data_IF_203903389543
#
_entry.id   IF_203903389543
#
_cell.length_a   1.000
_cell.length_b   1.000
_cell.length_c   1.000
_cell.angle_alpha   90.00
_cell.angle_beta   90.00
_cell.angle_gamma   90.00
#
_symmetry.space_group_name_H-M   'P 1'
#
loop_
_entity.id
_entity.type
_entity.pdbx_description
1 polymer ?
#
# COMPACT_ATOMS: atom_id res chain seq x y z
N UNK A 1 43.61 32.86 48.94
CA UNK A 1 44.13 33.66 48.09
C UNK A 1 44.65 33.27 46.79
N UNK A 2 44.54 32.99 46.05
CA UNK A 2 43.47 33.79 44.82
C UNK A 2 42.87 33.11 43.90
N UNK A 3 41.14 33.13 43.99
CA UNK A 3 40.90 32.64 42.37
C UNK A 3 40.68 33.13 41.64
N UNK A 4 41.45 32.81 40.41
CA UNK A 4 41.70 33.57 39.19
C UNK A 4 40.39 32.41 38.18
N UNK A 5 39.29 33.11 38.18
CA UNK A 5 38.09 32.56 37.24
C UNK A 5 38.60 32.41 35.76
N UNK A 6 38.47 31.79 35.31
CA UNK A 6 38.63 31.58 33.85
C UNK A 6 37.79 31.89 32.86
N UNK A 7 37.62 32.73 32.28
CA UNK A 7 36.26 33.40 31.79
C UNK A 7 36.03 33.51 30.15
N UNK A 8 37.25 32.36 29.69
CA UNK A 8 37.72 32.34 28.10
C UNK A 8 36.99 31.54 27.64
N UNK A 9 35.92 30.20 28.13
CA UNK A 9 35.24 29.33 27.43
C UNK A 9 34.07 30.15 26.84
N UNK A 10 33.23 31.46 27.66
CA UNK A 10 32.17 31.66 27.82
C UNK A 10 32.35 32.62 26.08
N UNK A 11 33.52 34.12 26.31
CA UNK A 11 33.07 34.20 24.94
C UNK A 11 33.68 33.77 23.88
N UNK A 12 34.15 32.16 23.82
CA UNK A 12 34.37 32.00 21.89
C UNK A 12 33.07 31.02 22.24
N UNK A 13 32.32 30.69 23.04
CA UNK A 13 30.73 30.07 22.58
C UNK A 13 29.79 31.32 21.73
N UNK A 14 30.23 32.80 22.93
CA UNK A 14 28.87 33.70 22.23
C UNK A 14 29.55 34.12 20.30
N UNK A 15 30.90 33.65 20.54
CA UNK A 15 31.24 34.49 18.70
C UNK A 15 30.63 33.10 18.18
N UNK A 16 30.82 31.96 18.13
CA UNK A 16 30.59 30.73 17.21
C UNK A 16 29.06 31.20 17.22
N UNK A 17 28.29 31.37 18.13
CA UNK A 17 26.74 31.75 17.97
C UNK A 17 26.23 32.65 17.34
N UNK A 18 27.27 33.87 16.92
CA UNK A 18 26.95 35.01 16.35
C UNK A 18 27.23 34.93 14.82
N UNK A 19 28.01 33.78 14.74
CA UNK A 19 28.63 33.44 13.45
C UNK A 19 27.22 32.40 12.50
N UNK A 20 27.48 31.54 13.42
CA UNK A 20 26.17 30.65 13.07
C UNK A 20 24.76 31.79 12.40
N UNK A 21 24.24 32.31 13.40
CA UNK A 21 23.37 33.33 12.74
C UNK A 21 23.12 33.83 11.82
N UNK A 22 24.44 34.34 11.52
CA UNK A 22 24.62 35.42 10.27
C UNK A 22 25.03 34.47 9.07
N UNK A 23 25.32 33.17 9.30
CA UNK A 23 25.25 32.91 7.92
C UNK A 23 24.23 32.14 7.70
N UNK A 24 23.17 31.27 8.62
CA UNK A 24 22.14 30.60 8.56
C UNK A 24 20.73 32.48 7.73
N UNK A 25 21.07 33.09 8.66
CA UNK A 25 20.43 34.14 8.17
C UNK A 25 20.27 34.62 7.03
N UNK A 26 21.54 34.77 6.49
CA UNK A 26 21.95 35.24 5.02
C UNK A 26 21.66 34.53 3.90
N UNK A 27 21.04 32.53 4.24
CA UNK A 27 20.25 31.64 3.33
C UNK A 27 19.26 32.03 3.24
N UNK A 28 18.51 32.51 4.08
CA UNK A 28 17.03 32.28 4.10
C UNK A 28 16.49 33.79 3.46
N UNK A 29 17.04 34.79 3.66
CA UNK A 29 16.94 36.13 2.21
C UNK A 29 17.02 35.19 0.73
N UNK A 30 17.89 34.86 0.73
CA UNK A 30 18.42 34.27 -0.88
C UNK A 30 17.06 33.05 -1.53
N UNK A 31 16.43 32.34 -0.63
CA UNK A 31 15.68 31.61 -0.70
C UNK A 31 14.09 32.32 -0.84
N UNK A 32 13.76 33.32 -0.63
CA UNK A 32 12.42 33.80 -0.35
C UNK A 32 12.50 34.69 -1.28
N UNK A 33 13.52 35.31 -2.32
CA UNK A 33 13.85 36.18 -3.59
C UNK A 33 13.76 35.18 -4.55
N UNK A 34 13.74 33.66 -4.88
CA UNK A 34 13.08 32.82 -6.00
C UNK A 34 11.99 32.17 -5.57
N UNK A 35 11.47 32.96 -4.68
CA UNK A 35 9.90 32.64 -4.35
C UNK A 35 9.14 33.98 -5.90
N UNK A 36 9.28 34.32 -6.76
CA UNK A 36 8.59 35.53 -7.09
C UNK A 36 8.35 35.15 -8.59
N UNK A 37 8.12 33.59 -8.57
CA UNK A 37 7.64 32.83 -9.94
C UNK A 37 6.51 31.76 -9.77
N UNK A 38 5.48 32.26 -9.17
CA UNK A 38 4.17 31.23 -9.48
C UNK A 38 3.85 31.83 -10.49
N UNK A 39 4.30 30.37 -11.32
CA UNK A 39 3.56 29.78 -12.41
C UNK A 39 2.44 29.23 -11.66
N UNK A 40 1.20 30.37 -12.50
CA UNK A 40 0.17 30.13 -12.43
C UNK A 40 -0.28 28.41 -13.40
N UNK A 41 0.29 27.32 -12.68
CA UNK A 41 -0.87 25.75 -13.11
C UNK A 41 -1.82 26.27 -13.82
N UNK A 42 -2.33 26.12 -14.83
CA UNK A 42 -3.80 26.48 -15.46
C UNK A 42 -4.47 25.27 -14.94
N UNK A 43 -5.59 26.44 -14.09
CA UNK A 43 -6.33 26.03 -13.68
C UNK A 43 -7.35 24.77 -14.69
N UNK A 44 -6.65 23.45 -14.48
CA UNK A 44 -7.90 22.71 -15.53
C UNK A 44 -9.54 22.66 -15.18
N UNK A 45 -10.11 22.48 -16.66
CA UNK A 45 -11.68 23.30 -15.81
C UNK A 45 -12.40 21.81 -15.26
N UNK A 46 -12.81 22.78 -14.40
CA UNK A 46 -14.36 22.08 -13.64
C UNK A 46 -14.15 20.85 -14.25
N UNK A 47 -14.14 19.90 -14.09
CA UNK A 47 -14.86 18.02 -14.96
C UNK A 47 -16.32 18.74 -14.56
N UNK A 48 -17.05 18.48 -15.98
CA UNK A 48 -18.82 18.37 -15.92
C UNK A 48 -19.09 16.99 -15.42
N UNK A 49 -20.04 17.31 -14.48
CA UNK A 49 -20.77 16.41 -13.49
C UNK A 49 -21.57 15.23 -14.53
N UNK A 50 -21.31 15.12 -16.17
CA UNK A 50 -21.54 14.39 -16.96
C UNK A 50 -20.13 13.32 -17.38
N UNK A 51 -19.11 14.03 -16.87
CA UNK A 51 -17.80 12.80 -16.87
C UNK A 51 -17.64 11.38 -15.83
N UNK A 52 -18.58 11.66 -15.11
CA UNK A 52 -19.35 10.92 -13.72
C UNK A 52 -20.11 9.69 -13.79
N UNK A 53 -20.88 10.24 -15.09
CA UNK A 53 -21.84 9.06 -15.35
C UNK A 53 -21.85 7.55 -15.69
N UNK A 54 -22.41 6.57 -15.14
CA UNK A 54 -21.83 5.61 -15.46
C UNK A 54 -20.11 5.23 -15.20
N UNK A 55 -19.78 5.72 -14.58
CA UNK A 55 -18.49 5.27 -13.40
C UNK A 55 -18.85 4.01 -12.64
N UNK A 56 -17.28 3.35 -12.75
CA UNK A 56 -17.21 2.47 -11.24
C UNK A 56 -16.92 3.06 -10.08
N UNK A 57 -18.21 2.76 -8.99
CA UNK A 57 -17.73 3.55 -7.68
C UNK A 57 -17.61 2.42 -6.84
N UNK A 58 -17.97 3.50 -4.98
CA UNK A 58 -17.61 2.24 -4.05
C UNK A 58 -18.56 1.22 -3.72
N UNK A 59 -19.81 1.59 -4.58
CA UNK A 59 -20.96 0.41 -3.90
C UNK A 59 -20.89 -0.28 -4.98
N UNK A 60 -20.21 0.10 -6.31
CA UNK A 60 -20.25 -1.26 -7.29
C UNK A 60 -18.50 -2.19 -7.08
N UNK A 61 -18.27 -1.93 -6.06
CA UNK A 61 -16.89 -2.11 -5.40
C UNK A 61 -17.54 -3.43 -4.43
N UNK A 62 -18.18 -2.89 -3.48
CA UNK A 62 -18.82 -3.56 -2.80
C UNK A 62 -19.49 -4.65 -3.09
N UNK A 63 -20.71 -4.26 -4.19
CA UNK A 63 -21.53 -5.27 -5.29
C UNK A 63 -20.93 -6.29 -5.78
N UNK A 64 -19.66 -5.93 -6.45
CA UNK A 64 -18.86 -6.87 -6.97
C UNK A 64 -17.98 -8.08 -5.90
N UNK A 65 -17.43 -7.27 -4.89
CA UNK A 65 -17.13 -7.83 -3.71
C UNK A 65 -18.06 -9.31 -3.26
N UNK A 66 -18.79 -8.96 -2.70
CA UNK A 66 -20.40 -9.57 -2.34
C UNK A 66 -20.90 -10.96 -3.40
N UNK A 67 -20.82 -10.27 -4.89
CA UNK A 67 -21.11 -11.29 -6.42
C UNK A 67 -19.65 -12.30 -6.41
N UNK A 68 -18.70 -12.00 -5.75
CA UNK A 68 -17.38 -12.82 -5.97
C UNK A 68 -17.33 -13.87 -4.64
N UNK A 69 -18.52 -13.71 -3.31
CA UNK A 69 -18.38 -14.64 -2.59
C UNK A 69 -16.88 -14.08 -1.78
N UNK A 70 -16.67 -12.84 -1.46
CA UNK A 70 -15.99 -12.68 -0.31
C UNK A 70 -15.65 -12.55 0.74
N UNK A 71 -15.02 -12.78 1.57
CA UNK A 71 -14.93 -13.23 3.11
C UNK A 71 -15.91 -11.87 3.60
N UNK A 72 -16.72 -12.23 5.22
CA UNK A 72 -17.75 -11.33 5.65
C UNK A 72 -16.20 -10.32 6.12
N UNK A 73 -15.12 -10.41 6.26
CA UNK A 73 -14.33 -9.47 6.66
C UNK A 73 -13.50 -8.37 5.73
N UNK A 74 -13.28 -8.93 4.27
CA UNK A 74 -13.34 -8.03 3.18
C UNK A 74 -14.27 -7.30 3.18
N UNK A 75 -15.41 -7.35 3.33
CA UNK A 75 -16.93 -6.92 2.92
C UNK A 75 -16.76 -5.59 4.13
N UNK A 76 -16.35 -6.00 5.45
CA UNK A 76 -16.40 -5.01 6.48
C UNK A 76 -15.28 -3.73 6.25
N UNK A 77 -14.23 -4.50 5.77
CA UNK A 77 -12.81 -3.54 5.65
C UNK A 77 -13.17 -2.13 4.30
N UNK A 78 -14.33 -2.52 3.17
CA UNK A 78 -14.75 -1.90 2.55
C UNK A 78 -16.06 -1.07 2.56
N UNK A 79 -16.38 -1.70 3.84
CA UNK A 79 -17.39 -0.40 4.26
C UNK A 79 -16.92 0.28 5.30
N UNK A 80 -15.81 0.73 5.77
CA UNK A 80 -15.41 1.51 6.54
C UNK A 80 -15.73 1.00 7.90
N UNK A 81 -16.17 0.06 8.21
CA UNK A 81 -16.72 -0.67 9.45
C UNK A 81 -15.71 -1.07 10.30
N UNK A 82 -14.06 -1.36 10.09
CA UNK A 82 -13.38 -1.91 10.49
C UNK A 82 -12.98 -1.97 12.19
N UNK A 83 -13.68 -2.38 12.78
CA UNK A 83 -13.81 -2.52 14.55
C UNK A 83 -12.67 -3.12 15.21
N UNK A 84 -12.43 -4.25 14.26
CA UNK A 84 -11.76 -5.24 14.97
C UNK A 84 -10.30 -4.95 15.48
N UNK A 85 -9.95 -5.35 17.00
CA UNK A 85 -8.77 -4.93 17.97
C UNK A 85 -7.33 -5.41 16.77
N UNK A 86 -7.63 -6.26 16.19
CA UNK A 86 -5.88 -6.98 16.01
C UNK A 86 -5.80 -6.23 14.70
N UNK A 87 -6.84 -6.00 13.52
CA UNK A 87 -6.63 -5.05 12.02
C UNK A 87 -6.43 -3.37 12.83
N UNK A 88 -6.63 -2.93 13.56
CA UNK A 88 -6.57 -1.93 14.04
C UNK A 88 -5.08 -2.03 14.92
N UNK A 89 -4.61 -2.49 15.39
CA UNK A 89 -3.23 -2.74 16.11
C UNK A 89 -2.06 -2.74 14.66
N UNK A 90 -1.99 -3.08 13.90
CA UNK A 90 -1.42 -3.69 13.13
C UNK A 90 -1.86 -2.25 11.72
N UNK A 91 -2.81 -1.52 11.84
CA UNK A 91 -2.87 -0.51 11.00
C UNK A 91 -3.42 -1.24 9.43
N UNK A 92 -3.98 -2.44 9.31
CA UNK A 92 -4.39 -2.90 8.28
C UNK A 92 -5.69 -2.29 8.26
N UNK A 93 -6.26 -2.02 8.33
CA UNK A 93 -7.93 -1.29 8.21
C UNK A 93 -7.48 0.04 7.67
N UNK A 94 -6.20 0.31 7.63
CA UNK A 94 -5.86 1.77 6.77
C UNK A 94 -5.23 1.75 5.63
N UNK A 95 -4.51 0.23 5.84
CA UNK A 95 -3.58 -0.16 4.28
C UNK A 95 -4.82 -0.73 3.17
N UNK A 96 -5.14 -1.90 3.86
CA UNK A 96 -6.60 -2.13 3.30
C UNK A 96 -7.57 -1.13 3.26
N UNK A 97 -7.92 -1.03 2.12
CA UNK A 97 -9.30 -0.41 1.76
C UNK A 97 -10.03 -0.45 0.12
N UNK A 98 -11.52 -0.02 0.73
CA UNK A 98 -11.95 0.38 -1.33
C UNK A 98 -10.85 0.95 -2.33
N UNK A 99 -10.43 0.61 -3.25
CA UNK A 99 -9.43 0.69 -4.36
C UNK A 99 -10.22 2.81 -4.89
N UNK A 100 -10.02 3.54 -3.81
CA UNK A 100 -10.13 4.84 -4.13
C UNK A 100 -9.32 5.69 -5.14
N UNK A 101 -8.49 5.04 -4.98
CA UNK A 101 -7.53 5.83 -6.64
C UNK A 101 -7.95 5.57 -7.85
N UNK A 102 -9.26 4.57 -7.94
CA UNK A 102 -9.72 3.92 -9.11
C UNK A 102 -11.11 4.58 -9.32
N UNK A 103 -11.90 4.61 -7.95
CA UNK A 103 -13.26 4.99 -7.77
C UNK A 103 -13.57 6.42 -7.86
N UNK A 104 -11.99 7.12 -7.48
CA UNK A 104 -12.13 9.29 -7.99
C UNK A 104 -11.83 8.83 -9.17
N UNK A 105 -11.49 8.56 -10.03
CA UNK A 105 -11.46 8.96 -11.31
C UNK A 105 -12.72 9.36 -11.83
N UNK A 106 -12.61 9.83 -12.75
CA UNK A 106 -13.86 10.49 -14.27
C UNK A 106 -13.73 8.58 -14.73
N UNK A 107 -14.79 8.58 -15.44
CA UNK A 107 -15.11 7.23 -16.61
C UNK A 107 -13.94 7.11 -17.92
N UNK A 108 -13.55 7.94 -18.01
CA UNK A 108 -12.79 8.08 -18.93
C UNK A 108 -11.41 7.43 -18.71
N UNK A 109 -10.73 8.32 -17.27
CA UNK A 109 -9.85 7.50 -16.85
C UNK A 109 -10.02 6.65 -16.01
N UNK A 110 -11.13 5.54 -15.58
CA UNK A 110 -11.24 4.62 -15.57
C UNK A 110 -11.12 2.85 -16.60
N UNK A 111 -11.18 3.82 -18.03
CA UNK A 111 -11.29 3.47 -18.80
C UNK A 111 -9.62 2.58 -19.36
N UNK A 112 -8.96 3.45 -18.65
CA UNK A 112 -7.30 3.14 -19.25
C UNK A 112 -7.27 1.68 -18.12
N UNK A 113 -7.64 1.55 -17.11
CA UNK A 113 -7.53 0.24 -16.10
C UNK A 113 -8.16 -1.02 -16.42
N UNK A 114 -9.26 -0.74 -17.52
CA UNK A 114 -9.99 -1.50 -18.31
C UNK A 114 -11.26 -2.26 -17.42
N UNK A 115 -11.25 -1.51 -16.52
CA UNK A 115 -12.31 -1.65 -15.26
C UNK A 115 -13.69 -2.69 -15.67
N UNK A 116 -13.89 -3.01 -16.96
CA UNK A 116 -15.54 -4.09 -17.29
C UNK A 116 -14.21 -5.35 -17.02
N UNK A 117 -13.34 -5.34 -17.59
CA UNK A 117 -12.90 -6.66 -17.44
C UNK A 117 -11.84 -6.95 -15.90
N UNK A 118 -11.26 -6.08 -15.45
CA UNK A 118 -10.25 -5.75 -14.10
C UNK A 118 -11.52 -5.08 -13.03
N UNK A 119 -12.34 -5.83 -12.46
CA UNK A 119 -12.76 -5.22 -11.29
C UNK A 119 -11.99 -4.79 -10.22
N UNK A 120 -11.63 -3.72 -9.94
CA UNK A 120 -11.35 -3.43 -8.63
C UNK A 120 -11.93 -3.75 -7.79
N UNK A 121 -11.49 -4.27 -6.40
CA UNK A 121 -12.02 -4.93 -5.25
C UNK A 121 -11.54 -4.57 -4.14
N UNK A 122 -10.25 -4.46 -3.92
CA UNK A 122 -9.40 -4.17 -2.64
C UNK A 122 -8.09 -3.51 -3.11
N UNK A 123 -7.75 -2.53 -2.70
CA UNK A 123 -6.62 -1.78 -2.32
C UNK A 123 -5.51 -1.50 -1.30
N UNK A 124 -4.01 -2.30 -1.70
CA UNK A 124 -3.12 -2.39 -0.73
C UNK A 124 -2.59 -1.00 -0.56
N UNK A 125 -2.37 -0.55 0.17
CA UNK A 125 -1.37 1.18 0.77
C UNK A 125 -2.05 2.33 -0.39
N UNK A 126 -3.38 2.16 -1.28
CA UNK A 126 -3.29 3.06 -2.27
C UNK A 126 -3.19 2.73 -3.21
N UNK A 127 -1.80 1.99 -3.73
CA UNK A 127 -1.16 1.90 -4.68
C UNK A 127 -1.50 0.57 -5.43
N UNK A 128 -1.26 -0.95 -4.51
CA UNK A 128 -1.89 -1.72 -5.02
C UNK A 128 -3.02 -2.18 -5.15
N UNK A 129 -3.53 -2.51 -6.31
CA UNK A 129 -5.17 -2.65 -6.54
C UNK A 129 -5.11 -4.29 -6.97
N UNK A 130 -5.84 -5.32 -5.93
CA UNK A 130 -6.36 -6.49 -6.19
C UNK A 130 -7.43 -6.14 -7.56
N UNK A 131 -7.75 -6.74 -8.20
CA UNK A 131 -8.99 -6.76 -9.19
C UNK A 131 -9.00 -8.22 -9.40
N UNK A 132 -10.77 -8.27 -9.52
CA UNK A 132 -10.97 -9.61 -10.36
C UNK A 132 -11.21 -9.31 -11.71
N UNK A 133 -10.68 -10.11 -12.37
CA UNK A 133 -10.77 -10.64 -14.09
C UNK A 133 -12.01 -11.36 -14.66
N UNK A 134 -12.83 -10.60 -15.06
CA UNK A 134 -14.37 -11.64 -14.70
C UNK A 134 -14.11 -11.98 -15.88
N UNK A 135 -13.12 -12.20 -17.11
CA UNK A 135 -13.07 -13.55 -18.27
C UNK A 135 -12.47 -14.20 -17.67
N UNK A 136 -11.12 -14.56 -16.73
CA UNK A 136 -10.16 -15.49 -16.73
C UNK A 136 -11.08 -16.16 -15.29
N UNK A 137 -12.29 -15.06 -14.39
CA UNK A 137 -12.19 -15.58 -13.15
C UNK A 137 -11.66 -16.13 -11.80
N UNK A 138 -10.38 -15.38 -12.40
CA UNK A 138 -9.95 -15.22 -11.01
C UNK A 138 -9.23 -13.36 -10.59
N UNK A 139 -8.00 -13.34 -9.98
CA UNK A 139 -7.47 -12.12 -9.29
C UNK A 139 -6.44 -11.57 -9.76
N UNK A 140 -6.13 -10.67 -10.32
CA UNK A 140 -4.54 -10.09 -10.41
C UNK A 140 -4.30 -8.71 -9.59
N UNK A 141 -3.10 -8.17 -9.64
CA UNK A 141 -2.67 -7.40 -8.51
C UNK A 141 -2.02 -6.64 -9.97
N UNK A 142 -2.24 -5.16 -9.50
CA UNK A 142 -1.43 -4.13 -10.56
C UNK A 142 -1.10 -3.27 -9.67
N UNK A 143 -0.04 -2.00 -10.00
CA UNK A 143 0.27 -0.69 -9.24
C UNK A 143 -0.86 0.05 -10.06
N UNK A 144 -1.54 1.00 -9.13
CA UNK A 144 -2.11 2.13 -9.49
C UNK A 144 -1.97 3.25 -11.12
N UNK A 145 -0.23 3.03 -11.18
CA UNK A 145 0.83 3.68 -11.92
C UNK A 145 1.35 3.14 -13.63
N UNK A 146 0.77 1.74 -13.35
CA UNK A 146 0.49 0.78 -13.88
C UNK A 146 -0.67 0.14 -14.92
N UNK A 147 -0.53 0.23 -16.23
CA UNK A 147 -1.71 -0.46 -16.85
C UNK A 147 -1.95 -2.58 -16.33
N UNK A 148 -3.10 -2.81 -15.86
CA UNK A 148 -2.95 -4.43 -15.83
C UNK A 148 -2.59 -4.98 -16.95
N UNK A 149 -1.63 -6.15 -16.54
CA UNK A 149 -1.01 -6.74 -17.34
C UNK A 149 -2.10 -8.61 -18.02
N UNK A 150 -2.41 -7.78 -19.56
CA UNK A 150 -3.50 -8.79 -19.71
C UNK A 150 -3.02 -9.99 -20.33
N UNK A 151 -1.66 -10.41 -20.03
CA UNK A 151 -1.40 -11.52 -20.41
C UNK A 151 -0.92 -12.03 -18.95
N UNK A 152 -0.74 -11.69 -17.95
CA UNK A 152 -0.62 -12.43 -16.94
C UNK A 152 -1.91 -13.69 -16.72
N UNK A 153 -0.96 -14.19 -15.69
CA UNK A 153 -1.89 -15.32 -15.31
C UNK A 153 -2.79 -14.82 -14.15
N UNK A 154 -4.36 -15.57 -13.69
CA UNK A 154 -4.93 -15.16 -12.67
C UNK A 154 -4.49 -15.82 -11.20
N UNK A 155 -4.67 -15.38 -10.15
CA UNK A 155 -4.47 -16.28 -8.73
C UNK A 155 -5.50 -16.65 -8.44
N UNK A 156 -5.69 -17.23 -7.67
CA UNK A 156 -6.93 -17.30 -6.48
C UNK A 156 -6.72 -16.39 -5.64
N UNK A 157 -7.75 -16.77 -4.67
CA UNK A 157 -7.98 -15.35 -3.53
C UNK A 157 -6.44 -15.26 -2.63
N UNK A 158 -6.21 -16.64 -1.84
CA UNK A 158 -5.26 -17.19 -1.34
C UNK A 158 -4.08 -16.59 -2.01
N UNK A 159 -4.24 -17.32 -3.51
CA UNK A 159 -2.48 -17.25 -4.09
C UNK A 159 -2.21 -15.43 -4.37
N UNK A 160 -3.36 -14.32 -4.00
CA UNK A 160 -2.93 -13.37 -4.09
C UNK A 160 -2.39 -12.78 -2.60
N UNK A 161 -2.32 -13.45 -1.80
CA UNK A 161 -1.90 -12.85 -0.22
C UNK A 161 -0.82 -13.49 0.27
N UNK A 162 -0.33 -14.65 -0.81
CA UNK A 162 1.34 -15.20 -0.56
C UNK A 162 2.50 -14.04 -0.10
N UNK A 163 2.29 -13.14 -1.31
CA UNK A 163 3.24 -11.81 -0.82
C UNK A 163 3.17 -11.15 0.85
N UNK A 164 1.45 -10.76 0.51
CA UNK A 164 1.16 -10.17 1.61
C UNK A 164 1.43 -10.71 3.20
N UNK A 165 1.19 -12.01 3.35
CA UNK A 165 1.65 -12.96 4.40
C UNK A 165 3.38 -12.72 4.58
N UNK A 166 3.94 -12.93 3.81
CA UNK A 166 5.58 -12.78 3.81
C UNK A 166 5.21 -11.35 4.49
N UNK A 167 4.83 -10.17 3.85
CA UNK A 167 5.17 -8.99 4.30
C UNK A 167 4.57 -8.66 5.79
N UNK A 168 3.76 -9.16 6.46
CA UNK A 168 3.08 -9.27 7.58
C UNK A 168 3.95 -9.58 8.63
N UNK A 169 4.64 -10.75 7.82
CA UNK A 169 5.92 -11.38 8.50
C UNK A 169 7.34 -10.94 8.81
N UNK A 170 7.14 -10.16 7.87
CA UNK A 170 9.11 -9.28 7.71
C UNK A 170 8.52 -7.75 8.61
N UNK A 171 6.81 -7.57 8.81
CA UNK A 171 6.90 -6.75 9.75
C UNK A 171 6.88 -6.91 10.96
N UNK A 172 7.15 -7.86 11.70
CA UNK A 172 6.99 -8.56 13.05
C UNK A 172 5.78 -8.82 13.13
N UNK A 173 4.88 -9.22 12.55
CA UNK A 173 3.50 -9.01 12.88
C UNK A 173 3.59 -10.28 14.00
N UNK A 174 3.24 -10.76 15.00
CA UNK A 174 2.83 -11.93 15.56
C UNK A 174 2.40 -13.09 14.95
N UNK A 175 2.90 -14.15 14.58
CA UNK A 175 1.96 -15.11 14.32
C UNK A 175 0.72 -15.36 14.15
N UNK A 176 0.75 -15.30 15.47
CA UNK A 176 -1.28 -15.72 15.91
C UNK A 176 -2.02 -14.67 15.22
N UNK A 177 -1.36 -13.45 15.72
CA UNK A 177 -2.23 -12.07 14.82
C UNK A 177 -2.33 -12.63 13.16
N UNK A 178 -0.87 -12.91 12.48
CA UNK A 178 -1.36 -13.01 10.88
C UNK A 178 -1.94 -14.44 10.89
N UNK A 179 -2.49 -15.29 11.56
CA UNK A 179 -3.03 -16.66 11.62
C UNK A 179 -4.27 -16.30 11.61
N UNK A 180 -4.86 -15.19 12.83
CA UNK A 180 -6.20 -14.39 12.73
C UNK A 180 -6.25 -13.75 11.44
N UNK A 181 -5.60 -12.74 11.23
CA UNK A 181 -6.18 -12.13 10.14
C UNK A 181 -6.30 -12.78 8.81
N UNK A 182 -5.56 -13.73 8.59
CA UNK A 182 -5.82 -14.64 7.88
C UNK A 182 -7.07 -15.32 7.40
N UNK A 183 -7.34 -15.72 8.45
CA UNK A 183 -9.08 -15.63 8.72
C UNK A 183 -9.70 -15.30 8.56
N UNK A 184 -9.98 -14.15 9.24
CA UNK A 184 -10.48 -12.64 9.03
C UNK A 184 -11.13 -12.54 7.42
N UNK A 185 -10.14 -12.90 6.48
CA UNK A 185 -9.47 -12.63 5.27
C UNK A 185 -9.70 -13.76 4.20
N UNK A 186 -10.50 -14.86 4.82
CA UNK A 186 -10.80 -16.09 4.65
C UNK A 186 -9.70 -16.92 3.94
N UNK A 187 -8.34 -16.74 4.24
CA UNK A 187 -7.55 -17.58 3.57
C UNK A 187 -7.13 -18.84 3.98
N UNK A 188 -7.27 -19.82 3.51
CA UNK A 188 -7.25 -21.04 3.82
C UNK A 188 -5.73 -21.67 4.55
N UNK A 189 -4.83 -21.11 3.65
CA UNK A 189 -3.73 -21.41 3.72
C UNK A 189 -2.09 -20.47 4.47
N UNK A 190 -2.66 -19.86 5.33
CA UNK A 190 -2.50 -19.00 6.01
C UNK A 190 -0.80 -19.63 6.98
N UNK A 191 -1.46 -20.54 7.90
CA UNK A 191 -0.44 -21.33 8.14
C UNK A 191 0.90 -22.11 7.93
N UNK A 192 0.27 -22.74 6.80
CA UNK A 192 1.25 -23.08 5.45
C UNK A 192 2.10 -22.25 4.63
N UNK A 193 2.17 -20.88 4.39
CA UNK A 193 2.61 -20.16 4.00
C UNK A 193 3.80 -19.62 5.00
N UNK A 194 3.45 -19.48 6.36
CA UNK A 194 4.12 -19.32 7.21
C UNK A 194 5.12 -20.28 7.54
N UNK A 195 4.89 -21.33 7.64
CA UNK A 195 5.45 -22.65 8.03
C UNK A 195 6.54 -22.68 6.71
N UNK A 196 5.90 -22.16 5.86
CA UNK A 196 7.26 -22.16 4.52
C UNK A 196 8.01 -20.96 4.69
N UNK A 197 8.04 -19.96 5.22
CA UNK A 197 8.55 -19.05 5.10
C UNK A 197 9.82 -19.32 6.31
N UNK A 198 9.37 -19.80 7.00
CA UNK A 198 10.31 -20.04 8.49
C UNK A 198 11.17 -21.38 7.84
N UNK A 199 11.22 -22.36 7.32
CA UNK A 199 11.74 -23.42 6.76
C UNK A 199 12.60 -23.28 5.76
N UNK A 200 12.13 -22.00 4.99
CA UNK A 200 13.26 -21.61 3.62
C UNK A 200 13.86 -20.37 4.22
N UNK A 201 13.55 -19.73 5.23
CA UNK A 201 14.42 -18.56 5.56
C UNK A 201 15.33 -18.46 6.88
N UNK A 202 15.12 -19.99 7.99
CA UNK A 202 15.31 -19.43 9.00
C UNK A 202 15.01 -18.81 9.80
N UNK A 203 13.86 -18.06 9.70
CA UNK A 203 13.90 -16.79 10.18
C UNK A 203 14.47 -15.97 10.05
N UNK A 204 15.47 -15.42 9.09
CA UNK A 204 16.14 -14.35 8.64
C UNK A 204 15.89 -13.57 7.10
N UNK A 205 14.40 -14.08 6.75
CA UNK A 205 14.28 -13.63 5.48
C UNK A 205 15.14 -13.88 4.22
N UNK A 206 14.50 -13.56 3.05
CA UNK A 206 14.95 -14.13 1.63
C UNK A 206 16.66 -14.04 1.63
N UNK A 207 17.56 -14.65 0.92
CA UNK A 207 18.80 -13.69 1.05
C UNK A 207 18.83 -13.08 -0.40
N UNK A 208 18.18 -13.41 -1.49
CA UNK A 208 18.05 -12.33 -2.55
C UNK A 208 16.63 -12.41 -3.06
N UNK A 209 16.47 -11.27 -4.05
CA UNK A 209 15.28 -11.47 -4.76
C UNK A 209 15.35 -13.12 -6.11
N UNK A 210 15.79 -13.25 -6.20
CA UNK A 210 15.57 -14.77 -7.07
C UNK A 210 15.45 -15.81 -5.91
N UNK A 211 15.52 -16.05 -4.25
CA UNK A 211 15.34 -16.65 -3.93
C UNK A 211 14.15 -16.39 -3.63
N UNK A 212 13.34 -15.12 -3.16
CA UNK A 212 12.07 -15.08 -2.89
C UNK A 212 11.20 -15.02 -4.01
N UNK A 213 11.37 -14.86 -5.46
CA UNK A 213 10.44 -15.42 -6.17
C UNK A 213 10.29 -16.49 -6.75
N UNK A 214 11.47 -17.54 -6.48
CA UNK A 214 11.44 -18.86 -6.74
C UNK A 214 10.78 -19.52 -5.53
N UNK A 215 10.70 -18.91 -4.25
CA UNK A 215 9.93 -19.28 -3.57
C UNK A 215 8.31 -19.42 -3.72
N UNK A 216 7.98 -17.99 -3.61
CA UNK A 216 6.51 -17.50 -3.91
C UNK A 216 5.71 -18.36 -5.70
N UNK A 217 6.59 -18.53 -6.04
CA UNK A 217 6.15 -19.72 -7.85
C UNK A 217 6.19 -21.15 -6.63
N UNK A 218 6.96 -21.29 -6.15
CA UNK A 218 6.91 -22.89 -5.42
C UNK A 218 5.66 -22.84 -4.42
N UNK A 219 5.15 -21.57 -3.40
CA UNK A 219 4.20 -21.90 -3.16
C UNK A 219 2.53 -21.49 -3.82
N UNK A 220 2.79 -20.66 -4.77
CA UNK A 220 1.72 -20.61 -5.28
C UNK A 220 1.06 -21.88 -6.43
N UNK A 221 2.64 -22.76 -6.37
CA UNK A 221 1.96 -23.96 -6.84
C UNK A 221 1.29 -24.85 -5.80
N UNK A 222 2.09 -25.10 -4.57
CA UNK A 222 1.99 -25.81 -3.68
C UNK A 222 0.20 -25.83 -3.23
N UNK A 223 -0.16 -23.99 -3.22
CA UNK A 223 -1.53 -23.97 -2.68
C UNK A 223 -2.65 -23.92 -4.02
N UNK A 224 -1.81 -24.12 -5.25
CA UNK A 224 -2.63 -24.01 -6.58
C UNK A 224 -3.26 -22.66 -6.28
N UNK A 225 -2.13 -21.73 -6.41
CA UNK A 225 -2.96 -20.08 -5.79
C UNK A 225 -2.44 -19.59 -7.56
N UNK A 226 -2.49 -20.50 -8.74
CA UNK A 226 -2.67 -19.77 -10.21
C UNK A 226 -4.10 -20.72 -10.61
N UNK A 227 -5.10 -19.74 -11.69
CA UNK A 227 -5.63 -20.20 -12.23
C UNK A 227 -5.33 -20.84 -13.51
N UNK A 228 -5.31 -21.70 -14.07
CA UNK A 228 -4.92 -22.26 -15.35
C UNK A 228 -5.88 -21.17 -16.51
#
# INVERSE_FOLDING_TARGET
>A
MKQTTDYLPLAFLLITACLFLLVFGRRRQKAAQKKGSLSTRPQLPPIPPEAHAGKWTEVDVLECAVAAGLPDGIIRLLGARCDDPVLQQHRLHKDYACPYAITDLTKREQEVYAIDRFKPILAYAHATIFAYDTLKKGYVTYDIESEPDVAAGCLTWDGVFVSEILRWWEYEIPDADIIYIGHYFGLHYTEQVLQSIYARTDGKGFPTYKALNAWEQEMLAEIKGVIA
#
